data_IF_869279064041
#
_entry.id   IF_869279064041
#
_cell.length_a   1.000
_cell.length_b   1.000
_cell.length_c   1.000
_cell.angle_alpha   90.00
_cell.angle_beta   90.00
_cell.angle_gamma   90.00
#
_symmetry.space_group_name_H-M   'P 1'
#
loop_
_entity.id
_entity.type
_entity.pdbx_description
1 polymer ?
#
# COMPACT_ATOMS: atom_id res chain seq x y z
N UNK A 1 28.76 -2.28 -36.58
CA UNK A 1 28.36 -2.02 -35.11
C UNK A 1 28.48 -2.32 -34.02
N UNK A 2 28.90 -1.24 -33.05
CA UNK A 2 30.31 -1.40 -32.16
C UNK A 2 29.47 -2.37 -30.82
N UNK A 3 29.99 -2.99 -30.15
CA UNK A 3 29.45 -3.95 -29.05
C UNK A 3 28.81 -3.04 -27.86
N UNK A 4 29.44 -1.97 -28.07
CA UNK A 4 28.50 -1.06 -27.30
C UNK A 4 27.51 0.13 -27.35
N UNK A 5 27.45 0.26 -28.75
CA UNK A 5 26.21 0.65 -29.57
C UNK A 5 24.94 -0.03 -29.02
N UNK A 6 24.98 -1.58 -29.20
CA UNK A 6 24.24 -2.66 -29.36
C UNK A 6 23.53 -2.87 -27.94
N UNK A 7 24.28 -3.14 -26.93
CA UNK A 7 24.02 -3.00 -25.69
C UNK A 7 22.99 -1.71 -25.37
N UNK A 8 23.49 -0.33 -25.51
CA UNK A 8 22.69 0.68 -24.88
C UNK A 8 21.37 0.75 -25.77
N UNK A 9 21.17 0.24 -27.16
CA UNK A 9 20.64 -0.06 -27.36
C UNK A 9 19.00 -0.89 -26.94
N UNK A 10 20.26 -2.01 -26.53
CA UNK A 10 19.30 -3.07 -26.02
C UNK A 10 18.45 -2.36 -24.85
N UNK A 11 19.56 -1.99 -23.83
CA UNK A 11 18.90 -1.00 -22.42
C UNK A 11 17.69 -0.36 -22.53
N UNK A 12 18.07 0.30 -23.88
CA UNK A 12 17.00 1.40 -24.69
C UNK A 12 15.58 0.90 -24.59
N UNK A 13 15.41 -0.27 -25.30
CA UNK A 13 14.69 -1.27 -26.02
C UNK A 13 14.27 -1.66 -24.49
N UNK A 14 14.56 -2.05 -23.51
CA UNK A 14 14.14 -2.51 -22.08
C UNK A 14 13.36 -1.42 -21.28
N UNK A 15 14.12 -0.56 -21.21
CA UNK A 15 13.24 1.19 -21.02
C UNK A 15 12.10 1.41 -21.34
N UNK A 16 12.01 1.52 -22.92
CA UNK A 16 10.66 1.73 -23.55
C UNK A 16 10.05 0.69 -23.54
N UNK A 17 10.06 -1.10 -23.27
CA UNK A 17 9.17 -1.68 -22.86
C UNK A 17 8.14 -1.54 -21.69
N UNK A 18 8.92 -1.27 -20.65
CA UNK A 18 8.57 -0.49 -19.43
C UNK A 18 7.61 0.37 -19.60
N UNK A 19 8.04 1.25 -20.13
CA UNK A 19 7.29 2.64 -20.21
C UNK A 19 5.68 2.47 -21.13
N UNK A 20 5.95 1.93 -22.35
CA UNK A 20 4.40 1.29 -23.34
C UNK A 20 3.45 0.72 -22.10
N UNK A 21 4.27 -0.72 -21.47
CA UNK A 21 3.26 -1.26 -20.17
C UNK A 21 2.44 0.26 -18.94
N UNK A 22 3.01 1.10 -19.00
CA UNK A 22 3.20 2.07 -18.15
C UNK A 22 1.87 3.03 -18.39
N UNK A 23 2.27 3.68 -19.68
CA UNK A 23 1.51 4.50 -20.43
C UNK A 23 0.03 3.43 -20.61
N UNK A 24 -0.44 2.09 -21.46
CA UNK A 24 -1.47 1.63 -21.23
C UNK A 24 -2.03 2.00 -19.78
N UNK A 25 -1.86 1.24 -18.60
CA UNK A 25 -1.87 1.15 -17.82
C UNK A 25 -2.50 2.83 -17.36
N UNK A 26 -1.84 3.76 -17.22
CA UNK A 26 -2.00 5.22 -16.90
C UNK A 26 -3.48 5.83 -18.02
N UNK A 27 -3.51 5.35 -19.09
CA UNK A 27 -4.58 5.71 -19.67
C UNK A 27 -5.79 4.54 -19.14
N UNK A 28 -5.23 3.82 -18.95
CA UNK A 28 -6.97 3.22 -18.44
C UNK A 28 -6.96 3.66 -17.11
N UNK A 29 -6.65 4.41 -16.54
CA UNK A 29 -6.88 4.93 -15.55
C UNK A 29 -6.98 6.77 -15.63
N UNK A 30 -6.88 7.34 -16.53
CA UNK A 30 -7.01 8.46 -16.89
C UNK A 30 -8.58 8.96 -18.18
N UNK A 31 -8.86 7.34 -18.77
CA UNK A 31 -9.97 7.71 -19.77
C UNK A 31 -11.07 7.22 -18.39
N UNK A 32 -11.43 6.75 -17.20
CA UNK A 32 -12.58 6.35 -16.18
C UNK A 32 -12.02 7.16 -14.24
N UNK A 33 -11.49 8.37 -14.86
CA UNK A 33 -10.73 8.78 -13.34
C UNK A 33 -11.51 9.27 -12.39
N UNK A 34 -10.98 7.98 -11.19
CA UNK A 34 -11.54 8.26 -9.92
C UNK A 34 -10.43 8.96 -9.44
N UNK A 35 -10.63 9.79 -8.17
CA UNK A 35 -10.48 10.28 -6.82
C UNK A 35 -9.27 9.13 -6.22
N UNK A 36 -9.80 7.78 -6.20
CA UNK A 36 -9.35 6.40 -5.21
C UNK A 36 -8.05 6.51 -5.61
N UNK A 37 -7.71 6.87 -6.89
CA UNK A 37 -6.36 6.38 -7.70
C UNK A 37 -5.85 7.67 -7.95
N UNK A 38 -5.49 8.30 -7.88
CA UNK A 38 -4.85 10.15 -7.38
C UNK A 38 -3.90 9.85 -7.42
N UNK A 39 -3.31 9.17 -6.22
CA UNK A 39 -1.99 9.30 -6.00
C UNK A 39 -1.67 8.09 -6.88
N UNK A 40 -1.63 7.23 -7.27
CA UNK A 40 -1.61 5.92 -8.11
C UNK A 40 -0.61 6.64 -9.19
N UNK A 41 -1.95 7.48 -10.01
CA UNK A 41 -1.62 8.17 -10.97
C UNK A 41 -0.31 9.51 -10.81
N UNK A 42 -0.36 10.38 -9.67
CA UNK A 42 0.76 10.60 -9.56
C UNK A 42 2.23 10.25 -9.56
N UNK A 43 1.88 8.88 -8.45
CA UNK A 43 3.40 8.07 -8.88
C UNK A 43 3.57 7.75 -10.24
N UNK A 44 2.85 7.24 -10.97
CA UNK A 44 2.96 7.21 -12.67
C UNK A 44 3.69 8.30 -13.16
N UNK A 45 3.23 9.78 -13.36
CA UNK A 45 3.68 11.20 -13.42
C UNK A 45 5.45 10.93 -13.13
N UNK A 46 5.44 10.90 -11.76
CA UNK A 46 7.25 10.44 -11.26
C UNK A 46 7.37 9.73 -12.24
N UNK A 47 7.67 8.34 -12.38
CA UNK A 47 8.20 7.47 -12.74
C UNK A 47 7.98 7.35 -14.04
N UNK A 48 7.17 8.36 -14.91
CA UNK A 48 7.37 8.25 -16.31
C UNK A 48 8.54 9.66 -16.91
N UNK A 49 8.37 10.60 -15.63
CA UNK A 49 9.52 11.50 -15.67
C UNK A 49 10.84 11.35 -15.21
N UNK A 50 11.19 10.38 -14.36
CA UNK A 50 12.35 9.48 -14.50
C UNK A 50 12.45 8.57 -15.37
N UNK A 51 11.90 7.60 -16.11
CA UNK A 51 12.12 7.28 -17.59
C UNK A 51 12.28 8.13 -18.68
N UNK A 52 11.83 8.87 -18.73
CA UNK A 52 11.97 10.41 -19.81
C UNK A 52 13.64 10.93 -19.82
N UNK A 53 13.62 10.96 -18.15
CA UNK A 53 15.56 11.19 -18.44
C UNK A 53 16.52 10.24 -18.58
N UNK A 54 15.88 9.39 -18.19
CA UNK A 54 17.02 8.09 -18.41
C UNK A 54 17.19 7.55 -20.07
N UNK A 55 16.26 7.59 -20.44
CA UNK A 55 16.03 7.30 -22.25
C UNK A 55 16.63 8.43 -22.64
N UNK A 56 16.71 9.70 -22.49
CA UNK A 56 17.08 11.50 -23.02
C UNK A 56 18.65 10.80 -23.10
N UNK A 57 19.24 10.47 -21.72
CA UNK A 57 20.68 10.56 -21.45
C UNK A 57 21.06 9.50 -22.70
N UNK A 58 20.06 7.81 -22.27
CA UNK A 58 20.78 7.05 -23.36
C UNK A 58 20.93 7.39 -24.64
N UNK A 59 19.77 8.03 -25.28
CA UNK A 59 19.61 8.84 -26.63
C UNK A 59 20.80 9.57 -27.24
N UNK A 60 21.66 9.94 -26.21
CA UNK A 60 22.64 11.03 -26.00
C UNK A 60 23.81 10.73 -26.62
N UNK A 61 23.89 9.44 -25.49
CA UNK A 61 24.93 8.23 -25.71
C UNK A 61 24.84 7.99 -26.87
N UNK A 62 23.40 6.96 -27.46
CA UNK A 62 24.08 6.34 -28.44
C UNK A 62 24.12 6.92 -29.85
N UNK A 63 23.46 8.35 -29.43
CA UNK A 63 24.02 9.52 -30.94
C UNK A 63 25.11 9.49 -31.56
N UNK A 64 26.05 9.19 -30.40
CA UNK A 64 27.87 9.48 -30.41
C UNK A 64 28.37 8.55 -30.86
N UNK A 65 27.40 7.01 -30.92
CA UNK A 65 28.04 5.35 -31.22
C UNK A 65 27.70 4.97 -32.73
N UNK A 66 26.10 5.71 -33.49
CA UNK A 66 25.78 5.57 -34.16
C UNK A 66 26.58 5.95 -35.51
N UNK A 67 26.18 5.18 -36.75
CA UNK A 67 27.15 5.38 -38.05
C UNK A 67 26.27 6.71 -38.81
N UNK A 68 26.35 7.38 -39.82
CA UNK A 68 25.60 8.57 -39.88
C UNK A 68 24.45 8.08 -40.79
N UNK A 69 24.71 6.91 -41.43
CA UNK A 69 23.34 6.64 -42.11
C UNK A 69 22.09 6.38 -41.39
N UNK A 70 22.19 5.85 -40.21
CA UNK A 70 21.04 5.54 -39.44
C UNK A 70 20.86 6.80 -38.77
N UNK A 71 21.38 7.48 -38.28
CA UNK A 71 21.11 8.84 -37.35
C UNK A 71 20.09 9.46 -37.55
N UNK A 72 19.25 10.08 -38.54
CA UNK A 72 18.10 10.30 -38.97
C UNK A 72 16.89 9.45 -38.60
N UNK A 73 16.64 8.34 -38.86
CA UNK A 73 16.08 7.76 -38.39
C UNK A 73 15.65 7.17 -36.88
N UNK A 74 16.72 6.74 -36.63
CA UNK A 74 16.87 6.92 -34.70
C UNK A 74 16.33 8.15 -33.97
N UNK A 75 16.86 9.43 -34.42
CA UNK A 75 16.42 10.24 -33.74
C UNK A 75 14.90 10.59 -33.84
N UNK A 76 14.60 10.31 -35.19
CA UNK A 76 12.76 10.18 -35.58
C UNK A 76 12.13 9.23 -34.48
N UNK A 77 12.81 8.16 -34.67
CA UNK A 77 11.65 6.83 -33.63
C UNK A 77 11.82 7.52 -32.49
N UNK A 78 13.37 7.91 -32.01
CA UNK A 78 13.33 8.16 -30.53
C UNK A 78 12.12 9.62 -29.86
N UNK A 79 12.28 10.36 -30.88
CA UNK A 79 11.45 11.70 -30.78
C UNK A 79 9.77 11.06 -30.63
N UNK A 80 9.42 9.92 -31.82
CA UNK A 80 7.93 10.34 -31.27
C UNK A 80 8.06 9.48 -29.92
N UNK A 81 8.55 8.30 -29.73
CA UNK A 81 8.23 8.02 -28.28
C UNK A 81 8.76 8.61 -27.68
N UNK A 82 9.00 9.66 -27.41
CA UNK A 82 9.60 10.72 -26.44
C UNK A 82 8.38 11.94 -26.18
N UNK A 83 7.75 11.80 -27.44
CA UNK A 83 6.63 12.72 -27.52
C UNK A 83 5.63 12.28 -27.06
N UNK A 84 5.23 10.74 -26.92
CA UNK A 84 4.28 9.71 -26.10
C UNK A 84 4.01 9.60 -24.83
N UNK A 85 5.64 9.95 -24.44
CA UNK A 85 5.74 10.35 -22.79
C UNK A 85 5.19 11.44 -22.63
N UNK A 86 5.51 12.75 -22.95
CA UNK A 86 5.32 13.41 -22.72
C UNK A 86 3.73 13.87 -22.64
N UNK A 87 3.00 13.75 -23.93
CA UNK A 87 1.98 13.82 -23.87
C UNK A 87 0.79 12.90 -22.93
N UNK A 88 1.72 11.71 -22.45
CA UNK A 88 0.64 11.35 -21.37
C UNK A 88 0.91 11.97 -20.23
N UNK A 89 2.64 12.43 -19.71
CA UNK A 89 2.43 13.63 -18.82
C UNK A 89 1.89 15.03 -18.40
N UNK A 90 1.29 15.51 -19.63
CA UNK A 90 0.25 16.41 -19.84
C UNK A 90 -0.85 15.61 -19.29
N UNK A 91 -1.79 15.18 -20.13
CA UNK A 91 -2.68 14.54 -19.27
C UNK A 91 -2.99 14.08 -18.28
N UNK A 92 -1.88 13.58 -17.56
CA UNK A 92 -1.88 13.12 -15.97
C UNK A 92 -2.22 14.84 -15.26
N UNK A 93 -1.50 15.86 -15.45
CA UNK A 93 -1.67 17.23 -15.25
C UNK A 93 -2.60 17.86 -15.34
N UNK A 94 -3.08 17.77 -16.92
CA UNK A 94 -4.86 18.35 -17.20
C UNK A 94 -5.52 17.54 -16.38
N UNK A 95 -5.68 16.34 -15.63
CA UNK A 95 -6.24 15.56 -15.17
C UNK A 95 -6.62 15.93 -13.55
N UNK A 96 -5.41 15.81 -13.02
CA UNK A 96 -4.94 16.46 -12.01
C UNK A 96 -5.45 18.03 -11.08
N UNK A 97 -5.38 18.80 -12.36
CA UNK A 97 -5.52 20.20 -12.19
C UNK A 97 -6.78 20.25 -12.51
N UNK A 98 -7.38 19.88 -13.01
CA UNK A 98 -8.78 20.20 -13.19
C UNK A 98 -9.30 19.51 -11.65
N UNK A 99 -9.21 18.98 -10.99
CA UNK A 99 -9.87 18.04 -9.73
C UNK A 99 -9.33 19.55 -8.79
N UNK A 100 -8.39 20.05 -8.40
CA UNK A 100 -7.74 20.88 -7.83
C UNK A 100 -8.28 22.02 -8.38
N UNK A 101 -9.15 22.26 -9.15
CA UNK A 101 -9.59 23.70 -9.87
C UNK A 101 -10.69 23.17 -9.13
N UNK A 102 -11.46 22.44 -9.10
CA UNK A 102 -12.90 22.24 -8.58
C UNK A 102 -12.18 22.50 -7.34
N UNK A 103 -11.86 21.74 -6.28
CA UNK A 103 -11.72 21.99 -5.52
C UNK A 103 -11.18 23.91 -4.80
N UNK A 104 -10.69 24.36 -5.44
CA UNK A 104 -10.21 25.87 -5.61
C UNK A 104 -11.59 26.46 -5.92
N UNK A 105 -12.30 26.19 -6.60
CA UNK A 105 -13.87 26.72 -7.24
C UNK A 105 -14.89 26.63 -5.85
N UNK A 106 -14.72 25.16 -5.50
CA UNK A 106 -15.77 25.05 -4.22
C UNK A 106 -15.58 26.10 -2.81
N UNK A 107 -13.77 26.29 -2.55
CA UNK A 107 -13.49 27.27 -1.76
C UNK A 107 -13.81 28.72 -1.89
N UNK A 108 -13.81 29.03 -3.29
CA UNK A 108 -14.26 30.03 -3.31
C UNK A 108 -15.68 30.94 -3.40
N UNK A 109 -16.71 29.38 -3.28
CA UNK A 109 -18.01 29.56 -2.97
C UNK A 109 -18.19 29.63 -1.22
N UNK A 110 -17.35 29.92 -0.50
CA UNK A 110 -17.28 29.86 1.11
C UNK A 110 -17.32 28.13 1.34
N UNK A 111 -17.23 27.07 0.49
CA UNK A 111 -17.28 25.99 1.06
C UNK A 111 -16.07 25.34 1.24
N UNK A 112 -15.12 25.61 2.52
CA UNK A 112 -14.20 25.38 3.27
C UNK A 112 -14.07 24.41 3.99
N UNK A 113 -12.82 23.28 4.00
CA UNK A 113 -13.17 22.21 4.42
C UNK A 113 -13.73 22.29 6.00
N UNK A 114 -12.94 22.80 6.75
CA UNK A 114 -13.60 23.56 7.50
C UNK A 114 -14.55 23.92 8.21
N UNK A 115 -15.53 24.41 7.41
CA UNK A 115 -16.81 24.43 7.26
C UNK A 115 -17.29 23.29 7.47
N UNK A 116 -16.91 22.22 7.13
CA UNK A 116 -18.15 20.59 7.80
C UNK A 116 -17.56 20.57 8.67
N UNK A 117 -17.44 20.59 9.80
CA UNK A 117 -16.34 20.07 11.28
C UNK A 117 -18.08 20.47 11.69
N UNK A 118 -18.51 21.86 11.97
CA UNK A 118 -20.07 22.31 12.35
C UNK A 118 -21.10 21.04 12.17
N UNK A 119 -21.28 20.42 10.77
CA UNK A 119 -22.12 19.73 9.73
C UNK A 119 -21.48 18.17 10.64
N UNK A 120 -20.36 17.72 10.50
CA UNK A 120 -19.88 16.26 10.81
C UNK A 120 -19.61 16.22 11.94
N UNK A 121 -18.89 16.68 13.19
CA UNK A 121 -19.03 17.09 14.25
C UNK A 121 -20.20 16.33 15.32
N UNK A 122 -21.58 17.05 14.84
CA UNK A 122 -22.40 16.73 16.02
C UNK A 122 -22.92 15.24 15.25
N UNK A 123 -22.55 14.64 14.20
CA UNK A 123 -23.49 13.68 13.26
C UNK A 123 -22.59 12.42 13.61
N UNK A 124 -20.98 12.85 14.19
CA UNK A 124 -20.19 11.81 14.38
C UNK A 124 -20.16 11.73 15.69
N UNK A 125 -20.19 12.77 16.91
CA UNK A 125 -20.85 12.30 18.18
C UNK A 125 -21.81 11.75 18.32
N UNK A 126 -22.95 12.08 17.65
CA UNK A 126 -24.23 11.19 17.76
C UNK A 126 -23.84 9.91 17.70
N UNK A 127 -22.80 9.21 16.82
CA UNK A 127 -22.91 7.85 16.67
C UNK A 127 -21.91 7.06 17.59
N UNK A 128 -21.31 8.19 17.92
CA UNK A 128 -20.26 7.05 18.91
C UNK A 128 -21.28 6.44 20.49
N UNK A 129 -20.41 5.68 20.77
CA UNK A 129 -20.81 4.69 22.17
C UNK A 129 -20.82 6.05 23.14
N UNK A 130 -21.56 6.02 24.30
CA UNK A 130 -21.84 7.11 25.51
C UNK A 130 -19.65 7.18 26.03
N UNK A 131 -19.14 5.95 26.13
CA UNK A 131 -17.75 5.83 27.07
C UNK A 131 -16.86 6.59 25.82
N UNK A 132 -16.60 6.15 24.48
CA UNK A 132 -15.93 6.79 23.34
C UNK A 132 -16.29 8.63 23.68
N UNK A 133 -17.88 9.09 23.37
CA UNK A 133 -17.90 10.35 23.46
C UNK A 133 -17.36 11.06 24.50
N UNK A 134 -17.58 10.35 26.36
CA UNK A 134 -17.06 11.15 27.62
C UNK A 134 -15.43 11.23 27.38
N UNK A 135 -14.75 10.01 26.31
CA UNK A 135 -13.34 10.18 26.54
C UNK A 135 -12.99 11.25 25.27
N UNK A 136 -13.98 11.11 24.19
CA UNK A 136 -13.17 12.04 23.40
C UNK A 136 -13.82 13.80 23.92
N UNK A 137 -14.56 13.91 24.14
CA UNK A 137 -15.09 15.01 25.20
C UNK A 137 -14.11 15.75 25.68
N UNK A 138 -13.91 14.59 26.96
CA UNK A 138 -12.43 14.82 27.65
C UNK A 138 -10.65 15.40 27.00
N UNK A 139 -10.52 15.31 26.22
CA UNK A 139 -9.48 15.15 25.47
C UNK A 139 -9.71 16.29 24.65
N UNK A 140 -10.78 16.99 24.11
CA UNK A 140 -10.81 18.33 23.17
C UNK A 140 -10.75 19.45 24.52
N UNK A 141 -9.94 20.41 24.88
CA UNK A 141 -10.48 21.23 25.62
C UNK A 141 -10.51 22.55 25.29
N UNK A 142 -10.76 22.76 23.77
CA UNK A 142 -11.87 23.88 23.15
C UNK A 142 -12.61 24.02 22.91
N UNK A 143 -13.32 25.11 22.91
CA UNK A 143 -14.76 25.41 22.63
C UNK A 143 -15.33 25.20 21.35
N UNK A 144 -14.90 25.18 20.38
CA UNK A 144 -15.06 24.89 18.94
C UNK A 144 -14.54 23.88 18.60
N UNK A 145 -14.92 23.25 17.73
CA UNK A 145 -15.08 21.49 17.87
C UNK A 145 -14.90 21.43 15.99
N UNK A 146 -13.42 21.37 15.82
CA UNK A 146 -13.11 21.31 14.53
C UNK A 146 -12.99 19.31 14.22
N UNK A 147 -13.23 19.42 12.95
CA UNK A 147 -13.56 17.75 12.88
C UNK A 147 -11.72 17.54 12.56
N UNK A 148 -10.87 17.61 12.24
CA UNK A 148 -9.12 17.67 12.82
C UNK A 148 -8.99 17.55 13.93
N UNK A 149 -9.37 18.23 14.61
CA UNK A 149 -9.14 17.83 16.15
C UNK A 149 -9.85 16.94 16.91
N UNK A 150 -11.22 16.57 16.18
CA UNK A 150 -11.95 15.47 16.57
C UNK A 150 -11.28 14.30 15.96
N UNK A 151 -10.56 14.19 14.87
CA UNK A 151 -10.30 12.92 14.42
C UNK A 151 -8.65 12.69 14.83
N UNK A 152 -7.95 14.00 15.20
CA UNK A 152 -6.65 13.66 16.22
C UNK A 152 -6.61 13.06 17.71
N UNK A 153 -8.16 13.40 18.39
CA UNK A 153 -8.42 12.78 19.34
C UNK A 153 -9.14 11.32 19.32
N UNK A 154 -9.55 11.02 18.30
CA UNK A 154 -9.96 9.21 17.87
C UNK A 154 -8.53 8.39 17.48
N UNK A 155 -7.79 9.29 17.13
CA UNK A 155 -6.30 8.60 16.41
C UNK A 155 -5.43 8.34 18.04
N UNK A 156 -5.60 8.84 18.86
CA UNK A 156 -4.83 9.25 19.98
C UNK A 156 -5.28 7.99 21.22
N UNK A 157 -6.61 8.18 21.26
CA UNK A 157 -7.34 7.15 21.64
C UNK A 157 -7.38 5.53 21.50
N UNK A 158 -7.27 5.66 20.37
CA UNK A 158 -7.28 4.14 19.81
C UNK A 158 -5.64 3.86 20.00
N UNK A 159 -5.01 4.67 19.48
CA UNK A 159 -3.51 4.00 19.98
C UNK A 159 -3.03 4.00 21.22
N UNK A 160 -3.51 4.67 22.08
CA UNK A 160 -3.89 4.45 23.40
C UNK A 160 -4.27 3.00 23.99
N UNK A 161 -5.72 2.55 23.24
CA UNK A 161 -6.19 1.26 23.69
C UNK A 161 -5.19 -0.06 23.28
N UNK A 162 -4.20 0.57 22.26
CA UNK A 162 -3.90 -0.64 21.55
C UNK A 162 -2.73 -0.80 22.42
N UNK A 163 -1.80 -0.03 23.26
CA UNK A 163 -0.98 0.14 23.96
C UNK A 163 -1.31 -0.82 25.41
N UNK A 164 -2.66 -0.42 25.81
CA UNK A 164 -3.10 -0.76 26.71
C UNK A 164 -3.78 -2.10 26.64
N UNK A 165 -3.90 -2.55 25.77
CA UNK A 165 -3.96 -4.46 25.64
C UNK A 165 -3.40 -4.98 26.47
N UNK A 166 -3.90 -5.92 27.41
CA UNK A 166 -3.03 -6.90 28.32
C UNK A 166 -2.49 -7.63 27.50
N UNK A 167 -1.15 -7.43 27.81
CA UNK A 167 -0.48 -8.35 27.30
C UNK A 167 -0.65 -9.86 28.30
N UNK A 168 -1.29 -11.17 27.32
CA UNK A 168 -1.98 -12.02 28.00
C UNK A 168 -0.80 -12.11 29.66
N UNK A 169 -2.04 -11.52 30.94
CA UNK A 169 -1.31 -12.53 32.28
C UNK A 169 -1.52 -13.75 32.11
N UNK A 170 -0.32 -14.39 31.57
CA UNK A 170 -0.15 -15.73 32.04
C UNK A 170 -0.02 -16.41 33.35
N UNK A 171 -0.84 -16.97 34.39
CA UNK A 171 -0.04 -17.13 35.95
C UNK A 171 0.62 -18.63 35.52
N UNK A 172 2.01 -18.16 35.05
CA UNK A 172 2.67 -19.03 35.34
C UNK A 172 4.34 -18.26 35.18
N UNK A 173 4.94 -17.41 35.96
CA UNK A 173 6.51 -17.57 35.74
C UNK A 173 7.32 -18.56 35.89
N UNK A 174 7.49 -18.60 34.89
CA UNK A 174 8.79 -19.52 34.54
C UNK A 174 10.01 -18.55 33.72
N UNK A 175 11.57 -18.06 34.58
CA UNK A 175 11.98 -17.22 34.27
C UNK A 175 12.92 -18.38 32.64
N UNK A 176 12.43 -17.14 31.69
CA UNK A 176 13.57 -17.32 30.48
C UNK A 176 14.22 -16.34 29.49
N UNK A 177 14.93 -15.77 29.65
CA UNK A 177 15.28 -14.12 28.72
C UNK A 177 14.60 -14.35 27.38
N UNK A 178 13.51 -13.47 27.26
CA UNK A 178 13.00 -12.91 26.09
C UNK A 178 14.35 -12.08 24.77
N UNK A 179 14.39 -13.09 23.99
CA UNK A 179 15.49 -12.36 23.10
C UNK A 179 14.61 -11.13 22.33
N UNK A 180 14.91 -10.02 21.91
CA UNK A 180 14.65 -8.38 21.64
C UNK A 180 13.99 -8.73 20.08
N UNK A 181 12.63 -8.81 19.55
CA UNK A 181 11.80 -8.22 18.85
C UNK A 181 12.32 -8.21 17.10
N UNK A 182 11.15 -9.06 15.89
CA UNK A 182 11.60 -8.82 14.78
C UNK A 182 9.84 -7.82 14.78
N UNK A 183 10.61 -6.14 14.52
CA UNK A 183 9.51 -5.44 13.96
C UNK A 183 8.79 -5.74 12.64
N UNK A 184 7.67 -6.51 12.49
CA UNK A 184 6.94 -6.33 11.13
C UNK A 184 5.47 -7.14 11.66
N UNK A 185 4.81 -6.72 12.50
CA UNK A 185 2.96 -7.04 12.79
C UNK A 185 2.72 -6.20 11.50
N UNK A 186 1.87 -6.55 10.75
CA UNK A 186 0.91 -5.75 9.94
C UNK A 186 -0.48 -5.62 10.57
N UNK A 187 -1.37 -4.96 10.09
CA UNK A 187 -2.60 -4.13 10.53
C UNK A 187 -3.63 -5.24 10.72
N UNK A 188 -3.46 -6.47 10.13
CA UNK A 188 -4.10 -7.50 9.63
C UNK A 188 -3.55 -8.67 9.93
N UNK A 189 -2.54 -8.90 10.80
CA UNK A 189 -2.29 -9.77 11.96
C UNK A 189 -2.93 -10.57 12.94
N UNK A 190 -3.58 -11.39 13.41
CA UNK A 190 -3.71 -11.80 14.64
C UNK A 190 -2.93 -12.47 15.60
N UNK A 191 -1.95 -12.15 16.71
CA UNK A 191 -1.00 -13.07 16.91
C UNK A 191 -1.79 -13.51 18.58
N UNK A 192 -2.59 -14.90 18.34
CA UNK A 192 -2.91 -15.21 19.85
C UNK A 192 -2.39 -16.72 19.60
N UNK A 193 -2.35 -17.23 21.28
CA UNK A 193 -2.04 -18.14 21.14
C UNK A 193 -3.28 -19.34 22.52
N UNK A 194 -3.17 -20.69 22.19
CA UNK A 194 -4.11 -21.34 22.77
C UNK A 194 -3.25 -22.76 23.46
N UNK A 195 -3.37 -23.24 24.85
CA UNK A 195 -2.97 -24.66 25.01
C UNK A 195 -2.86 -25.81 24.11
N UNK A 196 -3.90 -25.74 23.41
CA UNK A 196 -4.72 -26.75 22.85
C UNK A 196 -5.33 -26.72 21.28
N UNK A 197 -4.94 -27.50 20.58
CA UNK A 197 -5.64 -27.57 19.22
C UNK A 197 -6.99 -26.87 18.90
N UNK A 198 -7.73 -27.67 19.89
CA UNK A 198 -9.43 -27.59 19.99
C UNK A 198 -9.40 -25.86 20.35
N UNK A 199 -9.38 -25.53 20.90
CA UNK A 199 -9.46 -23.72 21.98
C UNK A 199 -8.81 -22.68 20.70
N UNK A 200 -7.79 -23.13 20.12
CA UNK A 200 -6.86 -23.02 18.88
C UNK A 200 -8.05 -22.60 17.58
N UNK A 201 -8.62 -23.67 17.89
CA UNK A 201 -9.54 -23.64 16.18
C UNK A 201 -11.07 -22.93 16.07
N UNK A 202 -11.65 -23.04 17.82
CA UNK A 202 -12.33 -21.92 18.48
C UNK A 202 -12.01 -20.36 17.99
N UNK A 203 -11.22 -20.37 18.44
CA UNK A 203 -10.32 -18.47 18.53
C UNK A 203 -10.52 -18.61 16.60
N UNK A 204 -9.74 -19.03 16.24
CA UNK A 204 -9.81 -18.59 14.60
C UNK A 204 -11.34 -18.69 14.20
N UNK A 205 -12.30 -19.27 14.22
CA UNK A 205 -14.01 -19.57 14.43
C UNK A 205 -14.34 -18.41 15.01
N UNK A 206 -14.60 -17.84 16.05
CA UNK A 206 -14.73 -16.34 16.72
C UNK A 206 -13.79 -15.02 16.30
N UNK A 207 -12.85 -15.24 15.70
CA UNK A 207 -11.94 -13.83 14.58
C UNK A 207 -12.69 -14.10 13.44
N UNK A 208 -12.99 -15.19 12.40
CA UNK A 208 -13.67 -15.16 11.43
C UNK A 208 -14.80 -14.21 11.48
N UNK A 209 -15.61 -15.01 12.03
CA UNK A 209 -16.92 -14.44 12.66
C UNK A 209 -16.58 -12.49 12.73
N UNK A 210 -15.95 -12.08 13.51
CA UNK A 210 -15.25 -10.66 14.54
C UNK A 210 -15.41 -9.71 12.95
N UNK A 211 -14.63 -10.53 12.37
CA UNK A 211 -14.21 -9.82 11.35
C UNK A 211 -15.50 -9.52 10.05
N UNK A 212 -16.22 -11.16 9.87
CA UNK A 212 -17.19 -10.47 9.20
C UNK A 212 -18.43 -9.41 9.54
N UNK A 213 -18.52 -9.64 10.82
CA UNK A 213 -19.04 -8.62 11.26
C UNK A 213 -19.17 -7.15 11.14
N UNK A 214 -17.55 -6.92 11.27
CA UNK A 214 -17.17 -5.66 10.78
C UNK A 214 -17.15 -5.31 9.13
N UNK A 215 -17.44 -6.63 8.74
CA UNK A 215 -17.60 -5.63 7.24
C UNK A 215 -16.27 -6.35 6.57
N UNK A 216 -15.14 -6.98 6.94
CA UNK A 216 -13.79 -7.50 6.68
C UNK A 216 -13.64 -8.59 7.15
N UNK A 217 -12.73 -9.26 5.72
CA UNK A 217 -12.58 -10.95 5.59
C UNK A 217 -11.52 -11.32 6.13
N UNK A 218 -11.01 -12.59 6.68
CA UNK A 218 -9.89 -12.94 7.26
C UNK A 218 -8.98 -13.49 6.06
N UNK A 219 -8.43 -12.51 5.65
CA UNK A 219 -7.43 -13.57 4.32
C UNK A 219 -6.50 -14.31 4.33
N UNK A 220 -5.51 -14.21 5.96
CA UNK A 220 -4.52 -14.82 6.44
C UNK A 220 -5.09 -15.33 7.74
N UNK A 221 -4.24 -16.52 8.51
CA UNK A 221 -4.55 -17.38 9.02
C UNK A 221 -2.45 -17.98 9.06
N UNK A 222 -1.68 -17.76 10.54
CA UNK A 222 -0.86 -18.29 10.17
C UNK A 222 -0.58 -18.98 12.08
N UNK A 223 0.35 -20.67 12.15
CA UNK A 223 0.25 -21.24 13.09
C UNK A 223 1.38 -22.20 12.80
N UNK A 224 1.45 -22.51 14.28
CA UNK A 224 2.96 -23.29 13.74
C UNK A 224 2.50 -24.66 14.30
N UNK A 225 1.16 -24.98 14.36
CA UNK A 225 0.64 -26.30 14.83
C UNK A 225 0.30 -26.66 13.24
N UNK A 226 1.14 -27.88 12.65
CA UNK A 226 0.50 -28.20 11.58
C UNK A 226 -0.96 -28.96 11.71
N UNK A 227 -1.08 -29.67 12.66
CA UNK A 227 -2.80 -30.34 12.94
C UNK A 227 -3.85 -29.08 12.70
N UNK A 228 -3.38 -27.89 13.47
CA UNK A 228 -4.63 -26.49 13.61
C UNK A 228 -4.68 -26.27 11.78
N UNK A 229 -3.39 -26.13 11.24
CA UNK A 229 -3.38 -25.93 10.30
C UNK A 229 -4.33 -26.68 8.87
N UNK A 230 -4.35 -27.77 8.91
CA UNK A 230 -5.04 -29.11 8.44
C UNK A 230 -6.73 -28.58 9.01
N UNK A 231 -6.58 -28.44 9.90
CA UNK A 231 -8.23 -28.32 10.26
C UNK A 231 -8.92 -26.81 9.79
N UNK A 232 -8.01 -26.24 9.83
CA UNK A 232 -8.56 -24.83 8.61
C UNK A 232 -8.92 -24.47 7.47
N UNK A 233 -7.44 -25.46 7.03
CA UNK A 233 -7.57 -25.65 5.62
C UNK A 233 -8.46 -26.72 4.82
N UNK A 234 -9.22 -27.71 5.90
CA UNK A 234 -10.09 -28.13 5.94
C UNK A 234 -11.63 -27.42 6.11
N UNK A 235 -12.02 -27.02 6.81
CA UNK A 235 -13.11 -25.65 6.74
C UNK A 235 -13.19 -24.65 5.93
N UNK A 236 -12.23 -24.56 5.21
CA UNK A 236 -12.24 -23.20 4.35
C UNK A 236 -12.24 -23.77 2.57
N UNK A 237 -12.27 -25.07 2.54
CA UNK A 237 -12.28 -25.86 1.76
C UNK A 237 -11.36 -26.03 0.57
N UNK A 238 -10.13 -25.33 0.85
CA UNK A 238 -8.98 -25.32 0.01
C UNK A 238 -7.92 -26.23 0.23
N UNK A 239 -7.48 -27.32 -1.42
CA UNK A 239 -6.97 -28.27 -1.50
C UNK A 239 -5.71 -28.50 -1.18
N UNK A 240 -5.03 -29.84 0.02
CA UNK A 240 -4.16 -29.98 0.25
C UNK A 240 -2.93 -29.60 -0.65
N UNK A 241 -2.47 -28.79 -1.58
CA UNK A 241 -1.42 -28.78 -2.56
C UNK A 241 -0.30 -27.93 -2.47
N UNK A 242 -0.60 -26.98 -1.90
CA UNK A 242 0.34 -25.85 -2.02
C UNK A 242 0.98 -25.32 -0.90
N UNK A 243 1.29 -25.84 0.35
CA UNK A 243 1.99 -25.88 1.78
C UNK A 243 3.36 -26.79 1.95
N UNK A 244 3.75 -26.85 0.59
CA UNK A 244 5.52 -28.28 0.35
C UNK A 244 6.25 -27.31 -0.29
N UNK A 245 6.45 -25.92 -0.51
CA UNK A 245 7.19 -25.33 -0.93
C UNK A 245 8.04 -23.87 -0.10
N UNK A 246 7.56 -23.95 1.03
CA UNK A 246 8.38 -22.62 1.66
C UNK A 246 9.28 -22.94 2.93
N UNK A 247 8.91 -24.81 2.89
CA UNK A 247 9.99 -24.83 4.01
C UNK A 247 11.28 -25.55 3.83
N UNK A 248 11.49 -25.78 1.93
CA UNK A 248 12.69 -26.00 1.76
C UNK A 248 14.11 -24.89 2.24
N UNK A 249 13.47 -23.38 1.47
CA UNK A 249 14.58 -22.43 1.46
C UNK A 249 14.70 -21.67 3.48
N UNK A 250 14.83 -22.30 4.44
CA UNK A 250 14.92 -21.86 5.58
C UNK A 250 16.62 -22.74 5.88
N UNK A 251 16.93 -24.18 5.14
CA UNK A 251 17.82 -24.90 5.41
C UNK A 251 19.56 -24.68 4.56
N UNK A 252 19.55 -23.27 3.82
CA UNK A 252 20.74 -23.50 3.13
C UNK A 252 21.37 -21.68 3.16
N UNK A 253 21.63 -21.62 4.77
CA UNK A 253 22.51 -20.93 4.93
C UNK A 253 23.36 -21.08 6.24
N UNK A 254 24.10 -21.68 6.19
CA UNK A 254 25.47 -21.80 7.44
C UNK A 254 26.49 -22.90 7.07
N UNK A 255 27.97 -22.50 6.66
CA UNK A 255 29.21 -23.49 6.33
C UNK A 255 29.44 -23.89 7.24
N UNK A 256 29.78 -25.54 7.40
CA UNK A 256 31.52 -25.90 8.59
C UNK A 256 30.94 -26.55 10.12
N UNK A 257 31.57 -27.08 10.60
CA UNK A 257 32.39 -28.02 9.96
C UNK A 257 32.77 -29.00 11.29
N UNK A 258 33.59 -30.00 11.07
CA UNK A 258 33.85 -31.91 11.81
C UNK A 258 32.56 -32.99 11.82
#
# INVERSE_FOLDING_TARGET
MGDEELKKKKIRGGHKGYVTITLEKVQALLDDFELSVANQVKTYRIALTEKLNILSALDEEILTLITEEYIEDDIRETGIFRESIHEMIVRIDETLNAVEAHVRALQALGIHCESYGKLLVPLLMKKLPPNMRLIISRAIDQPAWDLDVLLKAFDSEIEARERCEPIGTNPSDSFTPKRPFSSQANKDDFNGGKDSVPEAFQLYTKAKSRMKEGGFNLRKWISNSEKLMQWINQEEGVPIKEASMSASLIKRVLPTEI
#
